data_IF_630307821072
#
_entry.id   IF_630307821072
#
_cell.length_a   1.000
_cell.length_b   1.000
_cell.length_c   1.000
_cell.angle_alpha   90.00
_cell.angle_beta   90.00
_cell.angle_gamma   90.00
#
_symmetry.space_group_name_H-M   'P 1'
#
loop_
_entity.id
_entity.type
_entity.pdbx_description
1 polymer ?
#
# COMPACT_ATOMS: atom_id res chain seq x y z
N UNK A 1 -21.09 -14.96 -13.60
CA UNK A 1 -20.20 -13.27 -13.80
C UNK A 1 -19.25 -14.29 -12.53
N UNK A 2 -18.03 -14.51 -12.94
CA UNK A 2 -16.62 -15.06 -12.22
C UNK A 2 -16.45 -14.00 -11.65
N UNK A 3 -15.86 -14.47 -10.48
CA UNK A 3 -15.01 -13.71 -9.40
C UNK A 3 -13.35 -13.48 -10.32
N UNK A 4 -12.86 -12.02 -9.61
CA UNK A 4 -11.02 -12.47 -10.30
C UNK A 4 -10.52 -13.15 -9.68
N UNK A 5 -9.64 -13.75 -10.75
CA UNK A 5 -8.49 -13.84 -10.66
C UNK A 5 -7.43 -13.53 -9.73
N UNK A 6 -6.82 -13.96 -8.69
CA UNK A 6 -5.98 -13.33 -8.22
C UNK A 6 -4.19 -14.12 -7.63
N UNK A 7 -3.17 -13.31 -8.33
CA UNK A 7 -2.21 -13.89 -8.08
C UNK A 7 -1.29 -13.10 -7.30
N UNK A 8 -0.64 -13.62 -6.09
CA UNK A 8 0.02 -12.94 -5.07
C UNK A 8 1.77 -13.16 -5.07
N UNK A 9 2.33 -11.87 -5.09
CA UNK A 9 3.83 -12.59 -5.19
C UNK A 9 4.37 -11.43 -3.96
N UNK A 10 5.20 -12.59 -3.03
CA UNK A 10 5.77 -11.93 -1.90
C UNK A 10 7.00 -11.49 -2.12
N UNK A 11 7.43 -10.31 -1.85
CA UNK A 11 9.24 -9.85 -1.59
C UNK A 11 9.38 -9.88 -0.05
N UNK A 12 10.44 -11.02 0.43
CA UNK A 12 10.56 -11.29 1.91
C UNK A 12 11.33 -10.35 2.34
N UNK A 13 12.24 -9.18 1.72
CA UNK A 13 13.24 -8.40 1.96
C UNK A 13 12.24 -7.01 2.73
N UNK A 14 11.26 -7.24 2.28
CA UNK A 14 10.60 -6.07 2.87
C UNK A 14 9.05 -6.52 3.21
N UNK A 15 8.68 -7.71 3.12
CA UNK A 15 7.46 -8.47 3.88
C UNK A 15 6.26 -7.93 3.09
N UNK A 16 6.21 -7.28 2.15
CA UNK A 16 5.70 -6.96 1.29
C UNK A 16 4.81 -8.17 0.34
N UNK A 17 3.28 -7.81 -0.27
CA UNK A 17 2.50 -8.57 -1.27
C UNK A 17 1.92 -7.69 -2.30
N UNK A 18 2.77 -7.89 -3.16
CA UNK A 18 1.85 -7.03 -4.74
C UNK A 18 1.01 -8.75 -5.46
N UNK A 19 -0.09 -7.42 -5.82
CA UNK A 19 -0.97 -8.53 -6.43
C UNK A 19 -0.90 -8.02 -8.27
N UNK A 20 -1.13 -9.30 -8.81
CA UNK A 20 -1.91 -9.50 -9.86
C UNK A 20 -3.21 -9.88 -10.21
N UNK A 21 -4.04 -8.89 -10.59
CA UNK A 21 -5.82 -9.16 -10.38
C UNK A 21 -6.26 -9.24 -11.50
N UNK A 22 -7.12 -10.11 -12.15
CA UNK A 22 -7.88 -9.89 -13.46
C UNK A 22 -9.23 -10.50 -13.54
N UNK A 23 -9.95 -9.86 -14.55
CA UNK A 23 -11.33 -10.48 -15.17
C UNK A 23 -10.70 -11.25 -15.83
N UNK A 24 -11.12 -12.90 -15.32
CA UNK A 24 -11.04 -14.03 -16.10
C UNK A 24 -11.61 -14.05 -17.58
N UNK A 25 -12.78 -13.45 -17.70
CA UNK A 25 -13.59 -13.36 -19.09
C UNK A 25 -12.80 -12.00 -19.96
N UNK A 26 -11.94 -11.32 -19.45
CA UNK A 26 -11.69 -10.26 -20.52
C UNK A 26 -10.16 -10.06 -20.44
N UNK A 27 -9.86 -11.00 -19.54
CA UNK A 27 -8.22 -10.86 -18.92
C UNK A 27 -7.50 -9.17 -18.82
N UNK A 28 -8.56 -8.08 -18.84
CA UNK A 28 -8.04 -6.96 -18.03
C UNK A 28 -7.79 -7.10 -16.56
N UNK A 29 -6.33 -6.59 -16.21
CA UNK A 29 -6.01 -6.91 -14.87
C UNK A 29 -5.59 -5.56 -14.78
N UNK A 30 -5.06 -5.71 -13.06
CA UNK A 30 -3.87 -3.94 -12.32
C UNK A 30 -3.21 -5.22 -11.74
N UNK A 31 -2.08 -4.49 -11.02
CA UNK A 31 -1.16 -4.57 -10.70
C UNK A 31 -1.32 -3.84 -9.31
N UNK A 32 -1.24 -4.53 -8.39
CA UNK A 32 -1.49 -3.56 -7.00
C UNK A 32 -0.09 -4.21 -5.91
N UNK A 33 0.37 -2.29 -5.43
CA UNK A 33 1.33 -2.34 -4.76
C UNK A 33 2.89 -2.87 -5.10
N UNK A 34 3.43 -2.39 -6.43
CA UNK A 34 4.51 -3.62 -6.85
C UNK A 34 5.96 -3.09 -6.31
N UNK A 35 6.46 -3.96 -5.99
CA UNK A 35 7.98 -3.96 -5.55
C UNK A 35 9.34 -3.41 -6.56
N UNK A 36 9.95 -2.71 -6.24
CA UNK A 36 11.10 -2.36 -6.99
C UNK A 36 12.40 -2.69 -6.30
N UNK A 37 13.00 -3.37 -6.71
CA UNK A 37 13.96 -4.26 -5.25
C UNK A 37 15.02 -2.77 -5.49
N UNK A 38 15.30 -2.65 -3.89
CA UNK A 38 16.21 -2.15 -3.41
C UNK A 38 17.11 -2.69 -2.24
N UNK A 39 18.89 -2.32 -2.89
CA UNK A 39 20.18 -2.66 -1.79
C UNK A 39 20.38 -1.08 -1.25
N UNK A 40 20.02 -0.90 0.28
CA UNK A 40 19.85 0.20 0.80
C UNK A 40 21.37 0.78 1.18
N UNK A 41 22.26 -0.42 0.87
CA UNK A 41 23.83 -0.52 1.30
C UNK A 41 24.58 0.22 -0.31
N UNK A 42 24.18 -0.47 -1.15
CA UNK A 42 24.72 0.12 -2.44
C UNK A 42 24.28 1.17 -2.92
N UNK A 43 22.99 1.34 -3.04
CA UNK A 43 22.24 2.38 -3.59
C UNK A 43 21.46 1.80 -5.19
N UNK A 44 21.27 0.36 -5.15
CA UNK A 44 21.22 0.09 -6.31
C UNK A 44 19.52 -0.52 -6.34
N UNK A 45 18.77 0.09 -7.67
CA UNK A 45 17.51 -0.81 -7.84
C UNK A 45 17.62 -1.23 -8.85
N UNK A 46 16.79 -3.00 -9.00
CA UNK A 46 16.63 -4.05 -10.29
C UNK A 46 15.11 -3.96 -9.85
N UNK A 47 14.64 -4.63 -11.08
CA UNK A 47 13.51 -5.04 -11.52
C UNK A 47 12.70 -6.53 -11.36
N UNK A 48 14.13 -7.45 -10.87
CA UNK A 48 13.41 -8.29 -10.84
C UNK A 48 12.06 -9.03 -10.22
N UNK A 49 11.64 -8.34 -9.15
CA UNK A 49 10.55 -8.50 -8.70
C UNK A 49 8.74 -8.23 -9.53
N UNK A 50 9.97 -6.70 -9.87
CA UNK A 50 8.35 -6.15 -11.10
C UNK A 50 8.42 -7.48 -12.59
N UNK A 51 9.62 -7.98 -13.18
CA UNK A 51 9.63 -9.06 -14.17
C UNK A 51 9.37 -9.96 -13.71
N UNK A 52 8.79 -10.86 -12.37
CA UNK A 52 7.92 -11.84 -12.17
C UNK A 52 6.73 -11.64 -12.28
N UNK A 53 5.83 -10.43 -11.95
CA UNK A 53 4.62 -10.02 -12.21
C UNK A 53 4.09 -10.03 -13.68
N UNK A 54 4.67 -9.39 -14.26
CA UNK A 54 5.26 -9.37 -16.03
C UNK A 54 5.17 -10.55 -17.04
N UNK A 55 6.09 -11.03 -16.12
CA UNK A 55 6.26 -12.52 -16.75
C UNK A 55 4.98 -13.35 -16.54
N UNK A 56 4.35 -13.17 -15.34
CA UNK A 56 2.87 -14.12 -14.86
C UNK A 56 1.97 -12.91 -15.98
N UNK A 57 1.86 -11.89 -15.43
CA UNK A 57 0.52 -11.17 -16.68
C UNK A 57 0.86 -12.08 -18.10
N UNK A 58 1.95 -11.93 -18.47
CA UNK A 58 2.25 -12.21 -20.24
C UNK A 58 1.81 -13.77 -20.04
N UNK A 59 2.35 -14.78 -19.03
CA UNK A 59 1.55 -16.41 -18.96
C UNK A 59 0.16 -16.37 -19.55
N UNK A 60 -0.38 -15.50 -18.25
CA UNK A 60 -2.14 -16.02 -18.06
C UNK A 60 -2.96 -14.70 -19.16
N UNK A 61 -1.49 -14.17 -20.14
CA UNK A 61 -2.99 -13.37 -21.73
C UNK A 61 -3.34 -12.29 -20.65
N UNK A 62 -3.01 -11.62 -19.31
CA UNK A 62 -3.49 -10.61 -18.37
C UNK A 62 -2.59 -9.07 -19.50
N UNK A 63 -3.85 -8.65 -19.85
CA UNK A 63 -3.56 -6.84 -20.29
C UNK A 63 -3.57 -5.98 -18.93
N UNK A 64 -2.49 -5.61 -18.22
CA UNK A 64 -2.55 -4.75 -17.35
C UNK A 64 -3.12 -3.21 -18.11
N UNK A 65 -4.23 -2.64 -17.28
CA UNK A 65 -4.93 -1.44 -17.18
C UNK A 65 -4.52 -0.66 -16.57
N UNK A 66 -4.38 -1.32 -14.86
CA UNK A 66 -3.64 -0.29 -13.95
C UNK A 66 -2.82 -0.57 -13.30
N UNK A 67 -1.92 0.19 -12.52
CA UNK A 67 -1.17 0.29 -11.40
C UNK A 67 -1.81 0.83 -10.32
N UNK A 68 -1.92 0.00 -9.12
CA UNK A 68 -2.54 0.90 -8.06
C UNK A 68 -1.80 0.72 -6.81
N UNK A 69 -1.41 2.01 -5.98
CA UNK A 69 -0.72 2.45 -5.10
C UNK A 69 -2.18 1.94 -4.29
N UNK A 70 -2.41 1.32 -2.57
CA UNK A 70 -3.01 1.54 -1.31
C UNK A 70 -2.56 2.73 -0.74
N UNK A 71 -1.19 2.80 -0.98
CA UNK A 71 -0.60 3.88 -0.09
C UNK A 71 0.72 4.49 -0.44
N UNK A 72 1.10 5.89 -0.12
CA UNK A 72 2.68 6.24 -0.19
C UNK A 72 3.59 4.87 0.48
N UNK A 73 3.89 3.97 0.21
CA UNK A 73 4.64 3.40 1.02
C UNK A 73 6.29 3.44 1.66
N UNK A 74 6.11 2.78 2.77
CA UNK A 74 7.26 3.22 3.93
C UNK A 74 8.73 2.39 3.83
N UNK A 75 8.56 1.63 3.48
CA UNK A 75 8.65 0.13 3.76
C UNK A 75 9.46 -0.44 2.21
N UNK A 76 9.05 0.03 1.11
CA UNK A 76 9.36 -0.94 -0.19
C UNK A 76 9.62 0.83 -1.20
N UNK A 77 10.37 0.66 -2.11
CA UNK A 77 9.99 1.79 -3.46
C UNK A 77 9.12 1.10 -4.33
N UNK A 78 8.07 1.79 -4.85
CA UNK A 78 6.93 1.17 -5.92
C UNK A 78 7.66 1.30 -7.03
N UNK A 79 7.59 0.12 -8.30
CA UNK A 79 7.85 -0.50 -9.10
C UNK A 79 6.86 0.49 -10.42
N UNK A 80 6.08 1.13 -10.06
CA UNK A 80 4.79 1.29 -10.92
C UNK A 80 5.22 2.18 -11.92
N UNK A 81 6.47 3.02 -12.13
CA UNK A 81 6.85 3.48 -13.05
C UNK A 81 7.05 2.90 -14.74
N UNK A 82 8.15 1.54 -13.71
CA UNK A 82 8.64 0.45 -14.62
C UNK A 82 7.71 0.09 -15.27
N UNK A 83 6.73 -0.94 -14.69
CA UNK A 83 5.23 -1.45 -15.08
C UNK A 83 4.32 -0.69 -15.78
N UNK A 84 4.45 0.59 -15.89
CA UNK A 84 3.89 1.61 -16.79
C UNK A 84 4.52 1.70 -17.98
N UNK A 85 5.77 1.74 -18.27
CA UNK A 85 6.91 1.74 -19.31
C UNK A 85 6.51 0.52 -19.83
N UNK A 86 6.65 -0.25 -19.43
CA UNK A 86 6.59 -1.95 -20.21
C UNK A 86 4.89 -2.12 -20.96
N UNK A 87 4.09 -1.27 -20.23
CA UNK A 87 2.29 -1.44 -20.33
C UNK A 87 1.41 -0.88 -20.79
N UNK A 88 2.10 0.42 -20.97
CA UNK A 88 0.73 1.80 -20.83
C UNK A 88 -0.29 2.13 -20.07
N UNK A 89 -0.09 1.40 -18.97
CA UNK A 89 -1.04 1.12 -17.74
C UNK A 89 -0.74 2.63 -17.09
N UNK A 90 -1.76 3.60 -16.82
CA UNK A 90 -1.91 4.41 -15.71
C UNK A 90 -1.45 3.74 -14.48
N UNK A 91 -0.96 5.40 -13.82
CA UNK A 91 -0.59 5.06 -12.15
C UNK A 91 -1.64 5.34 -11.41
N UNK A 92 -2.39 4.90 -10.35
CA UNK A 92 -4.05 5.39 -9.78
C UNK A 92 -3.21 5.74 -8.12
N UNK A 93 -3.92 6.38 -7.15
CA UNK A 93 -3.70 6.69 -5.75
C UNK A 93 -4.87 7.45 -5.17
N UNK A 94 -5.20 7.48 -4.03
CA UNK A 94 -5.68 7.81 -3.46
C UNK A 94 -5.22 9.57 -3.60
N UNK A 95 -6.60 10.63 -3.81
CA UNK A 95 -6.32 11.45 -3.63
C UNK A 95 -5.58 12.51 -2.48
N UNK A 96 -5.97 11.98 -1.17
CA UNK A 96 -4.95 12.19 -0.42
C UNK A 96 -3.60 12.15 -0.20
N UNK A 97 -2.94 11.63 -1.58
CA UNK A 97 -1.39 11.71 -1.76
C UNK A 97 -0.73 13.18 -1.74
N UNK A 98 -1.74 14.26 -2.03
CA UNK A 98 -1.69 15.66 -2.15
C UNK A 98 -0.97 16.14 -0.42
N UNK A 99 -1.62 15.19 0.70
CA UNK A 99 -2.04 15.58 1.91
C UNK A 99 0.23 15.03 2.53
N UNK A 100 0.03 13.80 1.96
CA UNK A 100 1.39 13.28 2.39
C UNK A 100 2.78 13.94 1.18
N UNK A 101 2.53 14.44 0.36
CA UNK A 101 3.56 15.25 -0.37
C UNK A 101 3.41 16.28 0.27
N UNK A 102 2.82 17.16 0.71
CA UNK A 102 3.06 18.40 1.51
C UNK A 102 3.78 18.02 2.82
N UNK A 103 3.12 17.41 3.47
CA UNK A 103 4.40 16.39 4.87
C UNK A 103 5.49 16.26 4.26
N UNK A 104 5.90 16.21 3.59
CA UNK A 104 7.53 15.07 2.89
C UNK A 104 8.19 16.48 1.89
N UNK A 105 7.53 16.77 1.19
CA UNK A 105 8.22 17.78 0.51
C UNK A 105 9.42 18.71 1.29
N UNK A 106 9.24 19.33 2.47
CA UNK A 106 10.33 20.03 3.43
C UNK A 106 11.17 19.24 3.91
N UNK A 107 10.68 18.14 4.64
CA UNK A 107 11.28 17.01 4.99
C UNK A 107 12.97 16.61 3.99
N UNK A 108 12.83 16.32 2.85
CA UNK A 108 13.91 16.17 1.57
C UNK A 108 14.04 17.80 0.82
N UNK A 109 13.66 18.51 1.31
CA UNK A 109 13.93 19.76 0.51
C UNK A 109 13.41 19.53 -1.28
N UNK A 110 12.31 18.65 -1.61
CA UNK A 110 12.42 18.39 -2.28
C UNK A 110 11.11 19.81 -3.38
N UNK A 111 11.93 20.76 -3.91
CA UNK A 111 11.47 21.81 -4.43
C UNK A 111 10.80 21.64 -5.49
N UNK A 112 11.06 20.50 -5.99
CA UNK A 112 10.59 20.27 -7.64
C UNK A 112 9.80 19.61 -7.39
N UNK A 113 8.99 18.72 -6.02
CA UNK A 113 7.87 17.96 -6.30
C UNK A 113 6.70 19.50 -5.96
N UNK A 114 5.80 19.38 -6.73
CA UNK A 114 4.57 20.03 -6.69
C UNK A 114 3.50 19.00 -5.78
N UNK A 115 2.88 19.44 -3.95
CA UNK A 115 2.26 18.54 -3.29
C UNK A 115 0.59 19.01 -3.77
N UNK A 116 0.56 18.57 -5.22
CA UNK A 116 -0.81 18.59 -6.02
C UNK A 116 -0.76 17.04 -6.44
N UNK A 117 -0.23 15.79 -6.64
CA UNK A 117 -0.84 15.02 -6.65
C UNK A 117 -0.43 14.63 -8.28
N UNK A 118 -0.15 15.65 -9.20
CA UNK A 118 0.36 15.69 -10.04
C UNK A 118 1.22 14.45 -11.15
N UNK A 119 1.86 13.57 -10.22
CA UNK A 119 2.98 12.71 -10.14
C UNK A 119 2.04 11.37 -10.89
N UNK A 120 0.99 11.78 -10.54
CA UNK A 120 0.23 10.09 -10.52
C UNK A 120 -0.87 10.52 -11.56
N UNK A 121 -1.29 9.38 -12.53
CA UNK A 121 -1.93 9.96 -13.32
C UNK A 121 -3.83 9.81 -13.09
N UNK A 122 -3.73 9.59 -12.03
CA UNK A 122 -5.23 9.42 -11.41
C UNK A 122 -5.11 9.37 -9.87
N UNK A 123 -5.93 9.88 -9.52
CA UNK A 123 -6.52 10.60 -8.31
C UNK A 123 -7.44 9.99 -7.56
N UNK A 124 -7.54 8.75 -7.24
CA UNK A 124 -8.97 8.55 -6.55
C UNK A 124 -9.75 9.11 -5.31
N UNK A 125 -11.14 9.27 -5.65
CA UNK A 125 -11.83 9.73 -4.65
C UNK A 125 -12.71 8.57 -3.28
N UNK A 126 -13.14 8.52 -2.41
CA UNK A 126 -13.74 7.92 -1.85
C UNK A 126 -15.21 7.57 -2.52
N UNK A 127 -15.75 6.02 -2.46
CA UNK A 127 -16.41 5.67 -3.19
C UNK A 127 -16.52 5.90 -4.47
N UNK A 128 -15.28 6.12 -5.65
CA UNK A 128 -15.04 6.55 -6.73
C UNK A 128 -15.13 4.69 -7.57
N UNK A 129 -15.47 4.63 -8.70
CA UNK A 129 -15.92 3.68 -9.38
C UNK A 129 -15.38 3.40 -10.54
N UNK A 130 -14.37 2.16 -11.01
CA UNK A 130 -14.32 2.37 -12.39
C UNK A 130 -14.00 0.89 -12.96
N UNK A 131 -14.25 0.48 -13.93
CA UNK A 131 -14.26 -1.02 -14.93
C UNK A 131 -12.85 -1.77 -14.86
N UNK A 132 -12.63 -2.40 -14.71
CA UNK A 132 -11.73 -3.75 -14.61
C UNK A 132 -12.11 -5.07 -15.74
N UNK A 133 -12.06 -4.39 -16.93
CA UNK A 133 -13.02 -5.36 -17.72
C UNK A 133 -14.92 -5.53 -17.56
N UNK A 134 -15.32 -6.55 -17.06
CA UNK A 134 -16.30 -7.06 -16.39
C UNK A 134 -16.57 -6.67 -15.16
N UNK A 135 -15.76 -6.49 -14.60
CA UNK A 135 -15.23 -6.28 -12.93
C UNK A 135 -15.64 -4.78 -12.73
N UNK A 136 -16.23 -4.05 -11.52
CA UNK A 136 -15.95 -3.40 -10.99
C UNK A 136 -14.99 -3.32 -9.60
N UNK A 137 -14.34 -2.20 -10.15
CA UNK A 137 -13.31 -1.75 -9.03
C UNK A 137 -13.81 -0.26 -7.98
N UNK A 138 -14.65 -0.36 -6.37
CA UNK A 138 -14.35 0.65 -6.19
C UNK A 138 -13.38 0.93 -4.83
N UNK A 139 -13.13 2.45 -5.30
CA UNK A 139 -12.56 2.42 -3.86
C UNK A 139 -12.77 3.23 -2.26
N UNK A 140 -11.80 3.08 -1.18
CA UNK A 140 -12.58 2.87 -0.57
C UNK A 140 -11.47 4.33 0.38
N UNK A 141 -11.53 5.38 0.70
CA UNK A 141 -10.82 5.99 1.75
C UNK A 141 -10.49 5.26 3.04
N UNK A 142 -9.61 5.01 3.63
CA UNK A 142 -9.31 4.17 4.92
C UNK A 142 -8.02 5.20 5.91
N UNK A 143 -8.11 5.88 5.80
CA UNK A 143 -6.95 6.71 6.50
C UNK A 143 -6.53 6.14 7.96
N UNK A 144 -5.34 6.54 8.16
CA UNK A 144 -5.02 6.12 9.69
C UNK A 144 -3.71 5.90 9.79
N UNK A 145 -2.99 4.80 8.72
CA UNK A 145 -1.56 4.15 8.86
C UNK A 145 -0.98 5.41 8.07
N UNK A 146 -1.47 6.17 7.11
CA UNK A 146 -1.32 7.74 6.75
C UNK A 146 -2.60 8.61 5.88
N UNK A 147 -2.55 9.44 5.54
CA UNK A 147 -3.98 9.84 4.96
C UNK A 147 -4.45 9.79 4.13
N UNK A 148 -3.46 9.69 3.45
CA UNK A 148 -3.72 8.70 1.93
C UNK A 148 -4.33 7.34 1.84
N UNK A 149 -4.46 6.10 2.72
CA UNK A 149 -4.83 5.08 2.57
C UNK A 149 -5.76 5.00 1.78
N UNK A 150 -5.90 4.06 1.16
CA UNK A 150 -6.86 3.30 0.27
C UNK A 150 -7.14 1.67 0.36
N UNK A 151 -8.52 0.96 -0.10
CA UNK A 151 -8.53 0.01 0.02
C UNK A 151 -9.42 -0.35 -1.72
N UNK A 152 -8.87 -1.18 -2.47
CA UNK A 152 -9.53 -1.31 -3.90
C UNK A 152 -10.72 -2.92 -3.54
N UNK A 153 -11.82 -2.53 -3.55
CA UNK A 153 -12.52 -3.52 -3.50
C UNK A 153 -13.07 -3.85 -4.79
N UNK A 154 -12.42 -5.21 -5.47
CA UNK A 154 -13.19 -5.40 -6.74
C UNK A 154 -13.89 -6.67 -6.75
N UNK A 155 -15.12 -6.69 -7.37
CA UNK A 155 -15.68 -7.66 -7.49
C UNK A 155 -17.07 -7.69 -8.74
N UNK A 156 -18.06 -8.33 -8.64
CA UNK A 156 -19.37 -8.94 -9.82
C UNK A 156 -20.33 -7.04 -9.36
N UNK A 157 -20.00 -6.03 -10.20
CA UNK A 157 -20.89 -5.30 -10.30
C UNK A 157 -22.28 -5.46 -9.81
N UNK A 158 -22.98 -5.02 -8.57
CA UNK A 158 -24.14 -5.32 -8.01
C UNK A 158 -24.71 -7.09 -7.90
N UNK A 159 -23.93 -7.51 -7.45
CA UNK A 159 -23.61 -8.59 -6.31
C UNK A 159 -23.80 -8.79 -5.38
N UNK A 160 -24.78 -8.75 -4.56
CA UNK A 160 -25.04 -8.46 -3.20
C UNK A 160 -24.38 -10.15 -2.04
N UNK A 161 -23.99 -11.32 -3.04
CA UNK A 161 -23.65 -12.56 -2.36
C UNK A 161 -22.49 -12.53 -2.25
N UNK A 162 -21.35 -11.64 -1.59
CA UNK A 162 -20.57 -11.44 -0.97
C UNK A 162 -19.36 -12.44 -1.62
N UNK A 163 -19.02 -12.57 -3.09
CA UNK A 163 -17.71 -12.46 -3.81
C UNK A 163 -16.97 -11.30 -3.91
N UNK A 164 -16.82 -10.32 -3.46
CA UNK A 164 -15.83 -9.15 -3.33
C UNK A 164 -14.73 -9.31 -2.14
N UNK A 165 -13.58 -8.86 -2.96
CA UNK A 165 -11.60 -9.10 -2.66
C UNK A 165 -11.80 -7.52 -2.79
N UNK A 166 -10.97 -7.15 -1.05
CA UNK A 166 -10.87 -5.95 -0.81
C UNK A 166 -8.93 -6.02 -0.16
N UNK A 167 -8.25 -5.30 -1.01
CA UNK A 167 -7.16 -5.33 -0.73
C UNK A 167 -6.87 -3.73 0.04
N UNK A 168 -6.49 -4.58 1.40
CA UNK A 168 -6.79 -2.80 2.09
C UNK A 168 -5.75 -2.48 2.50
N UNK A 169 -4.72 -2.28 1.96
CA UNK A 169 -3.19 -1.75 2.10
C UNK A 169 -2.85 -2.22 3.46
N UNK A 170 -2.11 -1.00 4.17
CA UNK A 170 -1.34 -1.38 5.69
C UNK A 170 -2.78 -0.40 6.70
N UNK A 171 -3.81 -1.20 6.39
CA UNK A 171 -4.77 -0.69 7.26
C UNK A 171 -5.07 -1.79 8.59
N UNK A 172 -4.83 -2.90 7.96
CA UNK A 172 -5.12 -4.13 9.34
C UNK A 172 -4.29 -5.01 8.75
N UNK A 173 -3.77 -5.87 9.37
CA UNK A 173 -2.91 -6.88 8.87
C UNK A 173 -4.13 -8.72 8.93
N UNK A 174 -3.22 -9.49 8.43
CA UNK A 174 -3.57 -11.20 9.19
C UNK A 174 -4.46 -11.04 10.32
N UNK A 175 -5.57 -11.80 11.09
CA UNK A 175 -6.37 -11.65 11.88
C UNK A 175 -5.77 -11.98 12.86
N UNK A 176 -4.59 -13.22 12.84
CA UNK A 176 -3.77 -13.39 14.01
C UNK A 176 -2.18 -12.59 14.59
N UNK A 177 -2.60 -11.03 13.59
CA UNK A 177 -1.17 -10.39 13.71
C UNK A 177 -1.53 -8.98 14.74
N UNK A 178 -2.84 -8.51 13.98
CA UNK A 178 -3.58 -6.93 13.73
C UNK A 178 -3.64 -5.72 13.21
N UNK A 179 -2.75 -4.79 13.64
CA UNK A 179 -3.09 -3.84 12.90
C UNK A 179 -1.63 -3.22 12.40
N UNK A 180 -2.11 -2.23 11.23
CA UNK A 180 -0.53 -1.07 11.08
C UNK A 180 -0.55 -0.21 12.40
N UNK A 181 0.66 0.53 12.18
CA UNK A 181 1.20 1.60 13.07
C UNK A 181 0.40 2.69 12.63
N UNK A 182 0.24 3.78 13.07
CA UNK A 182 -0.58 4.93 13.13
C UNK A 182 0.30 6.38 13.35
N UNK A 183 1.99 6.16 14.06
CA UNK A 183 2.69 7.03 13.90
C UNK A 183 3.45 8.04 12.63
N UNK A 184 2.91 7.43 11.82
CA UNK A 184 3.72 8.20 10.63
C UNK A 184 3.30 9.63 10.43
N UNK A 185 4.38 10.29 9.75
CA UNK A 185 3.31 11.99 9.81
C UNK A 185 1.72 12.03 9.09
N UNK A 186 1.38 12.16 9.52
CA UNK A 186 -0.09 12.29 9.30
C UNK A 186 -1.08 11.09 9.84
N UNK A 187 -0.46 10.43 10.09
CA UNK A 187 -1.30 9.10 11.08
C UNK A 187 -1.81 9.11 12.14
N UNK A 188 -3.21 8.81 12.46
CA UNK A 188 -4.22 8.75 13.84
C UNK A 188 -4.75 7.69 13.60
N UNK A 189 -4.17 6.90 15.14
CA UNK A 189 -4.85 6.01 15.62
C UNK A 189 -6.23 5.72 15.80
N UNK A 190 -7.42 6.94 15.66
CA UNK A 190 -8.35 6.99 15.65
C UNK A 190 -9.19 6.70 14.53
N UNK A 191 -8.47 7.45 13.47
CA UNK A 191 -9.14 7.45 12.10
C UNK A 191 -8.67 5.87 11.37
N UNK A 192 -7.62 5.56 11.84
CA UNK A 192 -7.19 4.29 11.70
C UNK A 192 -8.40 2.84 12.62
N UNK A 193 -8.76 3.66 13.30
CA UNK A 193 -9.92 2.66 14.30
C UNK A 193 -10.79 2.50 13.18
N UNK A 194 -11.51 3.96 13.06
CA UNK A 194 -12.96 3.97 12.39
C UNK A 194 -12.29 3.57 11.16
N UNK A 195 -11.66 3.88 10.16
CA UNK A 195 -11.42 3.14 8.78
C UNK A 195 -11.86 1.22 8.81
N UNK A 196 -10.76 0.94 9.68
CA UNK A 196 -11.23 -0.55 10.29
C UNK A 196 -12.39 -0.65 10.22
N UNK A 197 -13.09 0.09 11.14
CA UNK A 197 -14.67 -0.68 11.58
C UNK A 197 -15.61 -0.21 10.02
N UNK A 198 -15.16 0.24 9.23
CA UNK A 198 -15.90 0.92 8.26
C UNK A 198 -15.37 -0.32 7.24
N UNK A 199 -14.05 -0.72 7.16
CA UNK A 199 -13.40 -2.02 6.33
C UNK A 199 -14.60 -3.24 7.16
N UNK A 200 -14.73 -3.86 8.46
CA UNK A 200 -14.91 -4.42 9.02
C UNK A 200 -16.82 -4.89 8.71
N UNK A 201 -17.53 -3.61 8.21
CA UNK A 201 -19.17 -3.71 8.64
C UNK A 201 -19.25 -3.97 6.84
N UNK A 202 -18.27 -4.45 6.11
CA UNK A 202 -18.58 -5.38 4.72
C UNK A 202 -19.10 -6.53 5.38
N UNK A 203 -19.61 -7.36 4.38
CA UNK A 203 -20.07 -9.11 4.62
C UNK A 203 -19.26 -9.45 5.47
N UNK A 204 -19.45 -10.23 5.72
CA UNK A 204 -18.73 -11.50 6.89
C UNK A 204 -17.75 -12.38 5.61
N UNK A 205 -17.95 -12.72 4.89
CA UNK A 205 -17.35 -13.33 3.56
C UNK A 205 -16.69 -13.03 2.73
N UNK A 206 -16.16 -11.14 3.06
CA UNK A 206 -15.77 -10.46 2.31
C UNK A 206 -13.95 -10.89 1.84
N UNK A 207 -13.46 -10.99 1.18
CA UNK A 207 -11.72 -11.43 1.29
C UNK A 207 -11.17 -10.73 1.47
N UNK A 208 -10.11 -10.72 2.26
CA UNK A 208 -9.47 -9.70 2.76
C UNK A 208 -8.33 -9.78 2.43
N UNK A 209 -7.17 -8.69 1.13
CA UNK A 209 -6.18 -9.18 0.85
C UNK A 209 -4.86 -8.03 1.69
N UNK A 210 -4.25 -8.98 2.15
CA UNK A 210 -3.42 -8.12 3.40
C UNK A 210 -1.70 -7.47 2.19
N UNK A 211 -1.65 -5.88 2.27
CA UNK A 211 0.28 -5.31 2.04
C UNK A 211 1.13 -6.04 2.67
N UNK A 212 0.83 -6.92 3.53
CA UNK A 212 2.14 -7.02 4.20
C UNK A 212 1.96 -8.43 5.39
N UNK A 213 2.82 -9.50 5.40
CA UNK A 213 3.10 -10.15 6.50
C UNK A 213 3.95 -10.29 7.22
N UNK A 214 4.21 -10.18 8.39
CA UNK A 214 5.31 -10.64 9.41
C UNK A 214 5.69 -11.55 9.98
N UNK A 215 4.50 -12.96 9.76
CA UNK A 215 4.34 -13.44 10.72
C UNK A 215 4.03 -13.26 12.11
N UNK A 216 2.62 -13.89 12.35
CA UNK A 216 2.17 -13.64 13.66
C UNK A 216 3.11 -14.73 14.65
N UNK A 217 2.94 -14.71 16.08
CA UNK A 217 3.57 -15.45 17.26
C UNK A 217 3.29 -16.79 16.93
N UNK A 218 3.55 -17.61 16.92
CA UNK A 218 3.50 -19.40 16.63
C UNK A 218 3.15 -19.77 15.60
N UNK A 219 3.42 -18.90 13.89
CA UNK A 219 2.92 -19.04 12.88
C UNK A 219 4.36 -19.36 12.06
N UNK A 220 4.70 -19.99 11.64
CA UNK A 220 5.88 -20.48 10.17
C UNK A 220 6.19 -20.55 8.84
N UNK A 221 4.42 -19.96 8.73
CA UNK A 221 4.25 -19.71 6.58
C UNK A 221 3.65 -18.14 6.89
N UNK A 222 4.25 -17.94 5.79
CA UNK A 222 3.24 -16.40 5.23
C UNK A 222 2.18 -16.33 5.13
N UNK A 223 1.28 -15.60 5.05
CA UNK A 223 -0.31 -15.63 4.83
C UNK A 223 -0.62 -14.22 4.30
N UNK A 224 -1.74 -14.00 3.45
CA UNK A 224 -2.18 -12.90 2.97
C UNK A 224 -3.43 -12.35 2.74
N UNK A 225 -4.47 -13.59 3.20
CA UNK A 225 -5.92 -13.51 3.27
C UNK A 225 -6.78 -13.90 4.59
N UNK A 226 -7.07 -13.26 4.51
CA UNK A 226 -8.29 -13.15 5.75
C UNK A 226 -9.63 -13.12 5.24
N UNK A 227 -10.84 -12.84 6.05
CA UNK A 227 -12.17 -12.98 5.90
C UNK A 227 -12.69 -11.22 7.11
N UNK A 228 -13.29 -10.78 6.94
CA UNK A 228 -14.01 -10.12 7.41
C UNK A 228 -14.70 -10.71 9.14
N UNK A 229 -15.29 -11.94 8.95
CA UNK A 229 -15.47 -12.62 9.79
C UNK A 229 -14.51 -13.29 10.80
N UNK A 230 -13.51 -13.48 10.28
CA UNK A 230 -12.60 -14.00 10.76
C UNK A 230 -11.88 -12.67 11.30
N UNK A 231 -11.69 -11.73 10.98
CA UNK A 231 -11.21 -10.16 11.75
C UNK A 231 -12.03 -9.83 12.63
N UNK A 232 -12.98 -9.87 12.73
CA UNK A 232 -14.27 -9.57 13.99
C UNK A 232 -13.92 -10.91 14.80
N UNK A 233 -13.49 -11.99 14.72
CA UNK A 233 -13.38 -12.66 15.64
C UNK A 233 -12.40 -13.30 16.44
N UNK A 234 -10.94 -12.66 15.83
CA UNK A 234 -9.79 -12.89 16.05
C UNK A 234 -8.97 -12.17 16.46
N UNK A 235 -9.05 -11.17 15.37
CA UNK A 235 -8.00 -9.77 14.91
C UNK A 235 -7.83 -9.43 16.77
N UNK A 236 -6.03 -9.35 17.31
CA UNK A 236 -6.22 -9.32 18.57
C UNK A 236 -6.22 -7.78 19.01
N UNK A 237 -6.28 -6.70 18.40
CA UNK A 237 -6.12 -5.25 18.50
C UNK A 237 -7.51 -4.66 18.31
N UNK A 238 -8.11 -5.52 16.99
CA UNK A 238 -9.85 -4.90 16.82
C UNK A 238 -10.85 -5.59 16.75
N UNK A 239 -10.82 -6.83 17.18
CA UNK A 239 -12.20 -7.70 17.07
C UNK A 239 -13.17 -7.17 17.77
N UNK A 240 -14.68 -7.90 17.62
CA UNK A 240 -15.87 -7.66 18.19
C UNK A 240 -15.73 -7.40 19.77
N UNK A 241 -15.89 -6.12 20.34
CA UNK A 241 -16.13 -5.81 21.46
C UNK A 241 -14.73 -4.64 22.05
N UNK A 242 -13.75 -4.59 21.48
CA UNK A 242 -12.81 -3.18 21.37
C UNK A 242 -13.37 -2.25 20.81
N UNK A 243 -12.95 -1.23 22.19
CA UNK A 243 -13.64 0.51 22.02
C UNK A 243 -12.70 0.59 21.28
N UNK A 244 -13.16 2.16 20.82
CA UNK A 244 -12.50 2.91 20.21
C UNK A 244 -11.42 3.47 21.23
N UNK A 245 -11.44 4.26 22.57
CA UNK A 245 -10.26 4.16 22.99
C UNK A 245 -9.43 3.37 23.33
N UNK A 246 -9.91 2.21 24.23
CA UNK A 246 -9.00 1.00 24.02
C UNK A 246 -8.00 1.09 22.92
N UNK A 247 -8.43 0.65 21.55
CA UNK A 247 -7.70 0.47 20.85
C UNK A 247 -6.47 1.75 20.16
N UNK A 248 -7.13 3.15 20.59
CA UNK A 248 -5.90 4.23 20.64
C UNK A 248 -5.22 4.30 21.88
N UNK A 249 -5.47 4.06 22.71
CA UNK A 249 -4.82 3.72 23.83
C UNK A 249 -3.32 2.91 23.79
N UNK A 250 -3.77 1.66 23.28
CA UNK A 250 -3.02 0.76 22.56
C UNK A 250 -2.19 0.63 21.42
N UNK A 251 -2.52 1.57 20.63
CA UNK A 251 -2.20 1.66 19.63
C UNK A 251 -0.95 2.85 19.65
N UNK A 252 -1.28 3.77 19.95
CA UNK A 252 -0.20 4.89 20.60
C UNK A 252 0.95 4.20 21.54
N UNK A 253 0.59 3.31 22.42
CA UNK A 253 1.45 2.46 23.27
C UNK A 253 2.37 2.29 22.56
N UNK A 254 2.15 1.13 21.59
CA UNK A 254 3.14 0.48 20.78
C UNK A 254 3.81 1.01 20.02
N UNK A 255 3.35 2.12 18.81
CA UNK A 255 3.98 3.09 17.85
C UNK A 255 4.86 3.65 18.82
N UNK A 256 4.43 4.08 19.82
CA UNK A 256 6.12 4.82 20.71
C UNK A 256 7.30 3.93 20.53
N UNK A 257 7.17 2.91 20.65
CA UNK A 257 7.89 1.46 21.36
C UNK A 257 8.43 1.03 19.37
N UNK A 258 7.83 1.58 18.53
CA UNK A 258 8.39 0.70 17.44
C UNK A 258 9.69 1.47 16.47
N UNK A 259 10.43 0.89 16.42
CA UNK A 259 11.82 1.44 15.60
C UNK A 259 10.80 1.88 14.17
N UNK A 260 11.79 3.09 12.99
CA UNK A 260 11.44 3.59 11.62
C UNK A 260 11.80 2.40 10.70
N UNK A 261 10.61 2.22 9.70
CA UNK A 261 11.07 1.03 8.54
C UNK A 261 12.66 1.45 8.56
N UNK A 262 13.56 0.19 7.75
CA UNK A 262 14.94 0.39 7.30
C UNK A 262 14.99 1.45 6.10
N UNK A 263 13.86 1.49 4.78
CA UNK A 263 13.77 2.29 4.06
C UNK A 263 13.13 2.90 4.02
N UNK A 264 12.44 4.05 5.21
CA UNK A 264 11.68 4.38 5.10
C UNK A 264 11.86 6.20 4.28
N UNK A 265 13.05 6.57 4.34
CA UNK A 265 13.74 7.76 4.06
C UNK A 265 13.93 6.99 2.43
N UNK A 266 14.57 6.21 2.19
CA UNK A 266 14.52 5.78 0.45
C UNK A 266 13.15 5.76 -0.32
N UNK A 267 12.28 4.74 0.50
CA UNK A 267 10.46 4.21 0.20
C UNK A 267 9.95 5.69 -0.24
N UNK A 268 10.14 6.49 1.01
CA UNK A 268 8.66 8.14 1.03
C UNK A 268 9.39 9.10 -0.14
N UNK A 269 10.56 9.07 -0.21
CA UNK A 269 10.78 10.56 -1.37
C UNK A 269 11.04 9.92 -2.58
N UNK A 270 10.80 8.67 -3.14
CA UNK A 270 10.32 8.41 -4.18
C UNK A 270 8.91 7.79 -4.43
N UNK A 271 8.22 7.00 -3.24
CA UNK A 271 6.95 7.18 -3.82
C UNK A 271 5.93 8.38 -3.40
N UNK A 272 6.36 9.14 -3.10
CA UNK A 272 5.33 10.83 -3.09
C UNK A 272 5.54 11.28 -4.48
N UNK A 273 6.75 10.28 -5.40
CA UNK A 273 6.49 11.07 -6.50
C UNK A 273 5.97 9.78 -8.05
N UNK A 274 5.36 8.95 -7.52
CA UNK A 274 4.39 7.88 -8.13
C UNK A 274 5.66 6.79 -8.69
N UNK A 275 7.17 7.05 -7.91
CA UNK A 275 8.05 5.59 -8.32
C UNK A 275 9.12 6.17 -8.37
N UNK A 276 9.10 7.45 -9.44
CA UNK A 276 10.41 8.28 -9.69
C UNK A 276 11.08 8.73 -8.95
N UNK A 277 12.53 8.04 -9.18
CA UNK A 277 13.77 9.08 -8.33
C UNK A 277 13.56 10.40 -8.78
N UNK A 278 14.45 11.06 -7.95
CA UNK A 278 14.71 12.73 -8.40
C UNK A 278 15.43 12.69 -9.20
N UNK A 279 15.28 13.82 -9.91
CA UNK A 279 16.57 13.88 -11.07
C UNK A 279 17.73 14.16 -10.96
N UNK A 280 18.49 13.51 -11.98
CA UNK A 280 19.69 13.26 -12.27
C UNK A 280 20.42 14.97 -11.53
N UNK A 281 21.59 15.09 -10.80
CA UNK A 281 22.74 16.26 -10.54
C UNK A 281 23.13 16.46 -12.41
N UNK A 282 24.01 17.73 -12.32
CA UNK A 282 25.10 17.70 -13.22
C UNK A 282 25.94 16.76 -13.80
N UNK A 283 26.17 15.58 -12.73
CA UNK A 283 27.06 14.57 -12.94
C UNK A 283 26.36 13.32 -13.54
N UNK A 284 24.91 13.82 -14.02
CA UNK A 284 24.55 12.30 -14.19
C UNK A 284 24.02 11.31 -13.48
N UNK A 285 23.66 11.56 -11.91
CA UNK A 285 23.86 10.68 -10.83
C UNK A 285 22.53 11.23 -10.07
N UNK A 286 21.54 10.24 -9.59
CA UNK A 286 20.25 10.68 -8.90
C UNK A 286 20.57 10.11 -7.84
N UNK A 287 20.28 11.14 -6.62
CA UNK A 287 20.59 11.12 -4.95
C UNK A 287 19.63 10.86 -4.24
N UNK A 288 19.43 10.09 -3.64
CA UNK A 288 18.34 10.16 -2.36
C UNK A 288 19.30 10.44 -1.39
N UNK A 289 18.16 11.64 -0.81
CA UNK A 289 18.65 12.79 0.41
C UNK A 289 17.93 12.05 1.68
N UNK A 290 19.18 11.74 2.73
CA UNK A 290 18.89 11.45 4.09
C UNK A 290 18.95 12.96 5.17
N UNK A 291 18.05 13.39 5.64
CA UNK A 291 17.97 14.24 6.51
C UNK A 291 18.28 14.15 7.55
N UNK A 292 19.23 14.95 8.34
CA UNK A 292 19.50 14.57 9.74
C UNK A 292 19.26 15.21 10.63
N UNK A 293 18.92 14.42 11.81
CA UNK A 293 18.29 14.88 12.79
C UNK A 293 19.93 14.47 14.00
N UNK A 294 20.07 15.78 14.42
CA UNK A 294 21.36 15.21 16.15
C UNK A 294 20.80 15.20 17.07
N UNK A 295 20.95 14.32 17.82
CA UNK A 295 21.13 14.42 18.94
C UNK A 295 21.34 15.22 19.80
N UNK A 296 21.10 15.78 20.74
CA UNK A 296 21.34 16.14 21.90
C UNK A 296 22.61 16.43 22.50
N UNK A 297 24.14 16.86 22.32
CA UNK A 297 25.49 16.54 22.27
C UNK A 297 26.15 16.31 21.42
N UNK A 298 25.46 15.86 20.15
CA UNK A 298 26.36 15.89 19.29
C UNK A 298 26.68 17.14 18.46
N UNK A 299 28.22 17.49 18.23
CA UNK A 299 28.26 19.12 18.23
C UNK A 299 28.62 19.14 16.60
N UNK A 300 27.68 19.78 16.16
CA UNK A 300 27.96 20.25 14.36
C UNK A 300 28.93 20.95 14.21
N UNK A 301 29.79 20.20 13.31
CA UNK A 301 30.98 20.84 12.28
C UNK A 301 30.87 21.72 11.92
#
# INVERSE_FOLDING_TARGET
METPVIRPFFDEPTNTVSYLVWDPATRQGAVIDPVLDWDNRSGTADTAFADRILAAAQEEGVTIRWVLETHAHADHLTAAPYIKARTGAPIGIGEHIKDVQRIFRPVFDARDLKPEGGDFDHLFKDGERFALGTLEVEVMHLPGHTPADVAYRIGVAGDPRGGQDVFVGDTIFMHDYGTARADFPGGDARALYRSIKRLLALPPETRLWMCHDYKAPGRDAYAWQSTVAEQRAHNPHVKDGVTEEEFVRFRTERDAGLAAPTLLLPSIQVNIRAGRFPEAEENGVRYLRIPVKQKAGVVAG
#
